data_IF_204473012950
#
_entry.id   IF_204473012950
#
_cell.length_a   1.000
_cell.length_b   1.000
_cell.length_c   1.000
_cell.angle_alpha   90.00
_cell.angle_beta   90.00
_cell.angle_gamma   90.00
#
_symmetry.space_group_name_H-M   'P 1'
#
loop_
_entity.id
_entity.type
_entity.pdbx_description
1 polymer ?
#
# COMPACT_ATOMS: atom_id res chain seq x y z
N UNK A 1 -27.57 -7.61 3.72
CA UNK A 1 -26.86 -5.86 2.93
C UNK A 1 -25.79 -5.86 3.79
N UNK A 2 -25.89 -5.46 4.61
CA UNK A 2 -24.71 -4.84 5.95
C UNK A 2 -23.66 -5.78 5.72
N UNK A 3 -23.63 -7.33 6.14
CA UNK A 3 -22.94 -8.06 5.30
C UNK A 3 -21.57 -8.14 4.48
N UNK A 4 -22.33 -7.52 3.21
CA UNK A 4 -21.21 -6.97 2.30
C UNK A 4 -20.83 -5.77 2.58
N UNK A 5 -21.27 -4.95 3.13
CA UNK A 5 -20.33 -3.67 3.14
C UNK A 5 -19.31 -3.58 4.23
N UNK A 6 -19.86 -5.05 5.51
CA UNK A 6 -18.74 -5.45 6.44
C UNK A 6 -17.75 -6.02 5.67
N UNK A 7 -18.02 -6.88 5.07
CA UNK A 7 -16.85 -7.62 3.84
C UNK A 7 -15.98 -7.02 3.42
N UNK A 8 -16.63 -5.83 2.60
CA UNK A 8 -15.70 -4.87 1.60
C UNK A 8 -15.03 -3.45 2.35
N UNK A 9 -15.23 -2.65 2.97
CA UNK A 9 -14.68 -2.29 3.85
C UNK A 9 -13.67 -2.59 5.02
N UNK A 10 -13.60 -3.12 4.93
CA UNK A 10 -11.92 -3.93 5.49
C UNK A 10 -10.81 -4.02 4.77
N UNK A 11 -11.42 -4.10 3.63
CA UNK A 11 -10.25 -4.67 2.91
C UNK A 11 -9.38 -3.12 2.41
N UNK A 12 -10.35 -2.01 1.78
CA UNK A 12 -9.75 -0.19 1.80
C UNK A 12 -9.26 -0.10 3.22
N UNK A 13 -10.06 -0.36 4.18
CA UNK A 13 -8.85 0.47 5.75
C UNK A 13 -7.30 -0.41 5.72
N UNK A 14 -7.63 -1.72 5.61
CA UNK A 14 -6.56 -2.53 6.15
C UNK A 14 -5.45 -2.21 4.35
N UNK A 15 -5.63 -2.01 3.49
CA UNK A 15 -4.93 -1.05 2.46
C UNK A 15 -4.11 0.26 2.51
N UNK A 16 -5.31 1.05 3.61
CA UNK A 16 -4.53 2.46 3.85
C UNK A 16 -3.73 2.18 4.90
N UNK A 17 -3.77 1.03 5.88
CA UNK A 17 -2.91 0.78 7.39
C UNK A 17 -1.21 0.36 6.41
N UNK A 18 -1.35 -0.76 5.51
CA UNK A 18 -0.43 -1.20 4.92
C UNK A 18 0.15 -0.10 3.88
N UNK A 19 -0.49 1.15 3.43
CA UNK A 19 0.81 1.88 2.78
C UNK A 19 1.58 3.15 3.82
N UNK A 20 0.42 2.87 5.21
CA UNK A 20 1.48 3.91 6.22
C UNK A 20 2.13 3.28 6.62
N UNK A 21 2.22 1.52 6.88
CA UNK A 21 3.52 1.52 7.74
C UNK A 21 4.32 1.06 6.43
N UNK A 22 4.47 0.97 5.15
CA UNK A 22 5.12 0.94 4.38
C UNK A 22 6.26 2.45 3.97
N UNK A 23 5.10 3.44 4.03
CA UNK A 23 5.49 4.63 4.25
C UNK A 23 6.22 5.57 5.44
N UNK A 24 6.07 4.84 6.82
CA UNK A 24 6.40 4.64 8.08
C UNK A 24 8.05 4.05 7.66
N UNK A 25 8.08 2.85 7.34
CA UNK A 25 9.15 2.08 6.81
C UNK A 25 10.30 2.99 6.30
N UNK A 26 9.70 3.44 5.24
CA UNK A 26 10.46 4.64 4.05
C UNK A 26 10.80 5.44 4.20
N UNK A 27 10.63 6.15 5.66
CA UNK A 27 10.97 7.48 6.67
C UNK A 27 12.19 7.24 7.39
N UNK A 28 11.76 5.97 8.16
CA UNK A 28 12.84 5.18 8.67
C UNK A 28 14.10 5.15 8.10
N UNK A 29 14.10 4.44 7.31
CA UNK A 29 15.34 4.23 6.45
C UNK A 29 15.95 5.55 5.90
N UNK A 30 15.32 6.71 5.24
CA UNK A 30 15.81 7.85 4.78
C UNK A 30 16.73 8.01 6.16
N UNK A 31 15.83 8.60 7.38
CA UNK A 31 16.37 9.11 8.30
C UNK A 31 17.51 8.30 9.10
N UNK A 32 17.63 7.01 9.12
CA UNK A 32 18.95 5.86 9.18
C UNK A 32 20.00 6.47 7.55
N UNK A 33 19.93 7.31 6.91
CA UNK A 33 20.85 7.52 6.00
C UNK A 33 21.24 6.52 4.83
N UNK A 34 20.23 5.56 4.92
CA UNK A 34 19.90 3.96 3.86
C UNK A 34 19.92 4.94 2.17
N UNK A 35 19.41 6.35 2.29
CA UNK A 35 19.01 7.27 1.10
C UNK A 35 20.07 6.73 0.06
N UNK A 36 20.29 5.90 -0.95
CA UNK A 36 21.19 6.17 -2.66
C UNK A 36 20.41 6.08 -3.47
N UNK A 37 20.63 6.12 -4.50
CA UNK A 37 20.04 6.31 -5.86
C UNK A 37 19.63 5.10 -6.04
N UNK A 38 19.87 3.92 -6.19
CA UNK A 38 19.65 2.80 -6.05
C UNK A 38 17.88 2.61 -4.90
N UNK A 39 18.21 2.43 -4.03
CA UNK A 39 17.44 2.91 -2.80
C UNK A 39 16.27 3.97 -3.37
N UNK A 40 16.24 5.38 -3.90
CA UNK A 40 15.11 6.21 -4.19
C UNK A 40 14.88 5.32 -5.49
N UNK A 41 15.43 4.43 -6.45
CA UNK A 41 15.18 4.39 -8.10
C UNK A 41 13.79 2.76 -7.17
N UNK A 42 14.09 2.18 -6.55
CA UNK A 42 13.16 1.45 -6.51
C UNK A 42 11.84 2.19 -5.48
N UNK A 43 12.27 2.65 -4.69
CA UNK A 43 11.05 3.69 -3.54
C UNK A 43 10.19 4.40 -4.08
N UNK A 44 10.75 4.72 -5.22
CA UNK A 44 9.78 6.10 -5.71
C UNK A 44 8.71 5.19 -6.80
N UNK A 45 8.79 3.88 -7.76
CA UNK A 45 7.63 2.89 -7.82
C UNK A 45 7.34 2.08 -6.87
N UNK A 46 7.52 2.31 -5.70
CA UNK A 46 6.68 1.62 -4.07
C UNK A 46 6.03 2.91 -3.98
N UNK A 47 6.18 4.07 -4.15
CA UNK A 47 5.65 5.01 -3.66
C UNK A 47 4.44 5.39 -4.45
N UNK A 48 4.41 5.56 -5.92
CA UNK A 48 3.57 6.13 -7.09
C UNK A 48 2.57 4.65 -6.55
N UNK A 49 3.27 3.13 -6.00
CA UNK A 49 1.97 2.07 -6.02
C UNK A 49 0.86 2.19 -5.34
N UNK A 50 1.98 3.18 -3.88
CA UNK A 50 1.09 3.49 -2.34
C UNK A 50 -0.31 4.21 -2.73
N UNK A 51 -0.15 5.19 -3.61
CA UNK A 51 -1.03 6.90 -3.72
C UNK A 51 -1.89 6.45 -4.55
N UNK A 52 -1.64 5.05 -5.43
CA UNK A 52 -2.59 4.86 -6.74
C UNK A 52 -3.55 3.56 -5.36
N UNK A 53 -3.11 3.03 -4.78
CA UNK A 53 -3.47 1.68 -3.81
C UNK A 53 -4.83 3.21 -2.57
N UNK A 54 -3.99 4.66 -2.33
CA UNK A 54 -4.90 5.56 -1.57
C UNK A 54 -6.13 5.41 -2.40
N UNK A 55 -5.85 6.24 -3.51
CA UNK A 55 -6.95 6.68 -4.45
C UNK A 55 -8.14 5.51 -4.88
N UNK A 56 -7.36 4.27 -4.46
CA UNK A 56 -8.50 3.59 -5.61
C UNK A 56 -9.25 2.81 -3.46
N UNK A 57 -8.51 2.82 -2.33
CA UNK A 57 -9.13 2.59 -1.29
C UNK A 57 -10.24 3.77 -0.50
N UNK A 58 -10.09 5.04 -0.98
CA UNK A 58 -10.83 5.97 -0.96
C UNK A 58 -12.15 6.25 -2.00
N UNK A 59 -11.92 5.22 -3.20
CA UNK A 59 -12.80 5.48 -4.15
C UNK A 59 -13.56 4.08 -3.59
N UNK A 60 -13.32 3.60 -3.05
CA UNK A 60 -14.43 2.22 -2.57
C UNK A 60 -14.65 2.86 -1.14
N UNK A 61 -14.46 3.22 -0.33
CA UNK A 61 -15.18 3.93 0.53
C UNK A 61 -16.57 4.99 0.17
N UNK A 62 -16.34 5.88 -1.24
CA UNK A 62 -17.01 6.78 -1.42
C UNK A 62 -18.21 5.66 -1.66
N UNK A 63 -17.83 5.04 -2.91
CA UNK A 63 -18.55 3.85 -3.26
C UNK A 63 -19.52 3.41 -2.52
N UNK A 64 -19.33 2.83 -1.46
CA UNK A 64 -20.25 2.00 -0.22
C UNK A 64 -21.16 3.00 0.68
N UNK A 65 -20.69 4.36 0.39
CA UNK A 65 -21.06 5.57 1.47
C UNK A 65 -22.47 5.71 0.07
N UNK A 66 -22.39 5.58 -0.88
CA UNK A 66 -23.38 6.02 -2.13
C UNK A 66 -23.76 4.65 -2.00
N UNK A 67 -23.47 3.51 -1.98
CA UNK A 67 -24.56 2.31 -2.52
C UNK A 67 -25.32 2.82 -1.33
N UNK A 68 -25.06 2.49 0.08
CA UNK A 68 -25.26 2.33 1.22
C UNK A 68 -26.80 3.16 0.88
N UNK A 69 -26.54 4.63 0.89
CA UNK A 69 -27.47 5.78 0.66
C UNK A 69 -28.62 5.93 -0.77
N UNK A 70 -28.43 5.05 -1.66
CA UNK A 70 -29.08 4.67 -2.61
C UNK A 70 -30.15 3.43 -2.40
N UNK A 71 -29.62 2.19 -1.78
CA UNK A 71 -29.91 1.40 -1.40
C UNK A 71 -30.01 0.21 -2.15
N UNK A 72 -31.02 -1.05 -2.30
CA UNK A 72 -31.55 -1.98 -3.24
C UNK A 72 -32.27 -1.50 -4.16
N UNK A 73 -33.08 -0.19 -3.75
CA UNK A 73 -33.81 0.49 -5.21
C UNK A 73 -32.91 0.75 -6.18
N UNK A 74 -31.80 1.04 -6.14
CA UNK A 74 -30.71 1.49 -7.40
C UNK A 74 -30.85 0.27 -8.06
N UNK A 75 -31.48 0.24 -9.50
CA UNK A 75 -31.11 -0.52 -10.78
C UNK A 75 -30.22 -1.18 -11.01
N UNK A 76 -28.55 -0.63 -10.70
CA UNK A 76 -27.28 -1.34 -10.25
C UNK A 76 -26.74 -1.56 -9.75
N UNK A 77 -27.33 -1.56 -8.16
CA UNK A 77 -27.02 -1.58 -7.18
C UNK A 77 -26.14 -3.21 -7.12
N UNK A 78 -26.22 -4.37 -7.55
CA UNK A 78 -25.48 -5.40 -7.38
C UNK A 78 -24.30 -5.60 -8.67
N UNK A 79 -24.53 -4.80 -9.37
CA UNK A 79 -23.38 -4.46 -10.40
C UNK A 79 -22.47 -3.65 -9.68
N UNK A 80 -22.56 -2.69 -8.98
CA UNK A 80 -22.07 -1.39 -8.22
C UNK A 80 -21.21 -1.66 -7.15
N UNK A 81 -21.72 -2.66 -6.59
CA UNK A 81 -21.31 -3.40 -5.46
C UNK A 81 -20.60 -4.37 -5.48
N UNK A 82 -20.71 -4.93 -6.62
CA UNK A 82 -19.62 -6.08 -6.79
C UNK A 82 -18.35 -5.71 -7.69
N UNK A 83 -18.17 -4.45 -8.33
CA UNK A 83 -17.16 -3.71 -9.03
C UNK A 83 -16.71 -2.66 -8.25
N UNK A 84 -17.38 -2.51 -6.57
CA UNK A 84 -16.77 -2.07 -5.69
C UNK A 84 -15.81 -2.67 -4.84
N UNK A 85 -16.37 -4.21 -4.52
CA UNK A 85 -15.65 -5.16 -4.11
C UNK A 85 -14.38 -5.51 -4.46
N UNK A 86 -14.32 -5.79 -5.92
CA UNK A 86 -13.06 -6.15 -6.79
C UNK A 86 -12.16 -5.12 -6.69
N UNK A 87 -12.80 -3.61 -6.94
CA UNK A 87 -11.64 -2.16 -6.66
C UNK A 87 -11.01 -2.59 -5.13
N UNK A 88 -11.75 -3.23 -4.02
CA UNK A 88 -11.38 -3.09 -2.89
C UNK A 88 -10.51 -4.29 -2.86
N UNK A 89 -10.49 -5.60 -3.46
CA UNK A 89 -9.53 -6.24 -3.39
C UNK A 89 -8.05 -6.22 -4.26
N UNK A 90 -8.03 -5.41 -5.01
CA UNK A 90 -7.18 -4.56 -6.00
C UNK A 90 -6.22 -3.94 -4.94
N UNK A 91 -6.96 -2.66 -4.36
CA UNK A 91 -6.36 -1.85 -3.37
C UNK A 91 -5.98 -2.94 -2.39
N UNK A 92 -6.21 -3.89 -1.51
CA UNK A 92 -5.82 -5.05 -1.12
C UNK A 92 -4.61 -5.57 -1.08
N UNK A 93 -4.55 -5.88 -1.89
CA UNK A 93 -3.16 -6.47 -2.99
C UNK A 93 -2.36 -6.35 -3.65
N UNK A 94 -2.32 -4.79 -3.98
CA UNK A 94 -1.76 -3.92 -4.25
C UNK A 94 -1.14 -2.94 -2.87
N UNK A 95 -1.66 -3.12 -2.26
CA UNK A 95 -0.99 -2.54 -0.52
C UNK A 95 0.02 -3.66 -0.09
N UNK A 96 -0.74 -4.67 0.03
CA UNK A 96 0.12 -6.36 0.20
C UNK A 96 1.82 -6.22 -0.34
N UNK A 97 1.48 -5.91 -1.48
CA UNK A 97 2.63 -5.63 -2.47
C UNK A 97 3.55 -4.87 -1.95
N UNK A 98 2.87 -3.56 -1.92
CA UNK A 98 3.63 -2.28 -1.54
C UNK A 98 4.37 -2.15 -0.21
N UNK A 99 3.93 -2.64 0.68
CA UNK A 99 4.32 -3.68 1.97
C UNK A 99 5.96 -3.99 1.84
N UNK A 100 5.27 -5.71 1.20
CA UNK A 100 6.26 -6.33 1.07
C UNK A 100 8.08 -5.59 -0.09
N UNK A 101 7.60 -5.11 -1.03
CA UNK A 101 8.58 -4.75 -1.68
C UNK A 101 9.46 -3.67 -1.12
N UNK A 102 8.53 -2.65 0.30
CA UNK A 102 9.53 -1.75 0.73
C UNK A 102 10.53 -2.23 1.60
N UNK A 103 9.68 -3.38 2.76
CA UNK A 103 10.32 -3.93 3.44
C UNK A 103 11.40 -4.45 3.05
N UNK A 104 11.74 -5.04 1.73
CA UNK A 104 13.08 -5.99 0.55
C UNK A 104 13.83 -4.85 0.57
N UNK A 105 12.97 -3.57 -0.03
CA UNK A 105 13.94 -2.80 -0.47
C UNK A 105 14.72 -1.77 0.56
N UNK A 106 14.20 -1.73 1.86
CA UNK A 106 15.10 -1.34 3.33
C UNK A 106 16.14 -2.06 3.82
N UNK A 107 15.63 -3.62 3.66
CA UNK A 107 16.69 -5.08 4.06
C UNK A 107 17.58 -4.86 2.64
N UNK A 108 17.61 -4.57 1.22
CA UNK A 108 18.48 -4.60 0.49
C UNK A 108 19.71 -3.50 0.70
N UNK A 109 19.24 -2.37 1.38
CA UNK A 109 20.00 -1.17 1.40
C UNK A 109 20.63 -1.45 2.80
N UNK A 110 20.40 -1.86 3.92
CA UNK A 110 20.85 -2.51 5.19
C UNK A 110 21.80 -3.00 4.87
N UNK A 111 21.83 -4.02 4.13
CA UNK A 111 22.73 -4.97 3.59
C UNK A 111 23.76 -4.25 3.08
N UNK A 112 23.70 -4.23 1.79
CA UNK A 112 24.38 -3.14 1.33
C UNK A 112 25.53 -1.65 2.37
N UNK A 113 24.97 -1.35 3.09
CA UNK A 113 25.61 -0.64 3.98
C UNK A 113 26.26 -1.13 4.87
N UNK A 114 26.25 -2.31 5.48
CA UNK A 114 26.40 -3.44 6.29
C UNK A 114 28.02 -3.79 5.38
N UNK A 115 27.70 -4.09 4.32
CA UNK A 115 29.00 -4.77 3.19
C UNK A 115 30.12 -3.50 2.72
N UNK A 116 29.50 -2.13 2.59
CA UNK A 116 30.21 -1.31 3.03
C UNK A 116 31.36 -0.73 3.53
N UNK A 117 30.41 -0.67 5.03
CA UNK A 117 31.23 -0.54 6.38
C UNK A 117 32.32 -1.73 6.61
N UNK A 118 32.38 -2.96 6.60
CA UNK A 118 33.04 -3.95 6.43
C UNK A 118 34.11 -4.07 5.12
N UNK A 119 34.15 -3.26 4.25
CA UNK A 119 34.84 -3.51 3.00
C UNK A 119 36.16 -2.06 3.51
N UNK A 120 35.39 -1.05 4.19
CA UNK A 120 36.21 0.30 4.31
C UNK A 120 37.01 -0.11 5.68
N UNK A 121 36.62 -0.77 6.81
CA UNK A 121 37.29 -1.22 7.95
C UNK A 121 38.45 -2.37 7.68
N UNK A 122 38.30 -3.27 6.96
CA UNK A 122 38.88 -4.23 6.40
C UNK A 122 40.69 -3.97 5.74
N UNK A 123 40.94 -2.86 5.81
CA UNK A 123 42.53 -2.32 5.25
C UNK A 123 43.37 -1.87 6.09
N UNK A 124 43.50 -2.28 7.06
CA UNK A 124 44.50 -2.03 7.96
C UNK A 124 45.05 -3.64 8.67
#
# INVERSE_FOLDING_TARGET
>A
MDDFFEQINPKAITARINVDIARTAHREAINSGLEDEVFKAVTNMIISLMDQTIVAANHVEERLEFLRTVGDSYPNFSRDLGATDLMADNALANSELAMEQMKKAVADAEDWKRRARNVAGGNN
#
